data_IF_241932114232
#
_entry.id   IF_241932114232
#
_cell.length_a   1.000
_cell.length_b   1.000
_cell.length_c   1.000
_cell.angle_alpha   90.00
_cell.angle_beta   90.00
_cell.angle_gamma   90.00
#
_symmetry.space_group_name_H-M   'P 1'
#
loop_
_entity.id
_entity.type
_entity.pdbx_description
1 polymer ?
#
# COMPACT_ATOMS: atom_id res chain seq x y z
N UNK A 1 6.42 -5.11 -12.95
CA UNK A 1 6.11 -4.51 -12.45
C UNK A 1 6.74 -3.32 -11.80
N UNK A 2 7.75 -3.36 -10.52
CA UNK A 2 8.41 -2.87 -9.85
C UNK A 2 9.11 -2.17 -10.46
N UNK A 3 10.35 -3.10 -11.83
CA UNK A 3 10.47 -1.94 -12.58
C UNK A 3 10.44 -1.20 -13.21
N UNK A 4 9.04 -1.67 -14.12
CA UNK A 4 7.99 -0.63 -14.63
C UNK A 4 8.06 0.85 -14.11
N UNK A 5 7.41 0.60 -12.51
CA UNK A 5 7.64 1.92 -11.72
C UNK A 5 8.82 2.85 -11.94
N UNK A 6 9.73 1.87 -11.69
CA UNK A 6 11.10 2.53 -11.75
C UNK A 6 11.27 3.42 -12.89
N UNK A 7 11.19 2.62 -14.06
CA UNK A 7 11.36 2.96 -15.68
C UNK A 7 10.27 4.58 -16.04
N UNK A 8 9.23 4.56 -15.26
CA UNK A 8 8.57 5.57 -15.55
C UNK A 8 8.57 6.35 -13.97
N UNK A 9 9.75 7.22 -13.67
CA UNK A 9 10.31 7.65 -12.25
C UNK A 9 9.27 7.40 -11.18
N UNK A 10 8.24 6.13 -11.04
CA UNK A 10 7.57 6.02 -9.65
C UNK A 10 8.42 4.73 -8.81
N UNK A 11 9.04 5.69 -7.73
CA UNK A 11 9.34 4.73 -6.25
C UNK A 11 8.19 4.12 -5.68
N UNK A 12 7.34 3.66 -5.23
CA UNK A 12 6.91 3.03 -4.37
C UNK A 12 7.37 3.43 -3.33
N UNK A 13 6.50 3.96 -2.22
CA UNK A 13 6.92 4.07 -0.84
C UNK A 13 5.76 3.01 -0.14
N UNK A 14 4.57 2.15 -0.43
CA UNK A 14 4.14 1.41 0.23
C UNK A 14 3.69 0.47 -0.68
N UNK A 15 3.95 -1.18 -0.34
CA UNK A 15 3.66 -2.06 -1.34
C UNK A 15 3.02 -3.15 -0.39
N UNK A 16 1.64 -3.32 -0.89
CA UNK A 16 0.40 -4.89 -0.07
C UNK A 16 0.85 -5.59 -1.32
N UNK A 17 1.27 -7.22 -1.15
CA UNK A 17 0.87 -8.23 -2.06
C UNK A 17 -0.05 -9.10 -0.82
N UNK A 18 -0.74 -9.68 -1.51
CA UNK A 18 -1.63 -11.02 -1.13
C UNK A 18 -1.67 -11.74 -1.52
N UNK A 19 -1.53 -13.21 -1.74
CA UNK A 19 -1.72 -14.40 -2.46
C UNK A 19 -2.42 -15.76 -1.92
N UNK A 20 -2.86 -16.93 -2.19
CA UNK A 20 -3.17 -17.80 -1.80
C UNK A 20 -2.65 -19.19 -1.85
N UNK A 21 -2.03 -19.17 -2.80
CA UNK A 21 -1.12 -20.23 -3.73
C UNK A 21 0.34 -20.38 -3.49
N UNK A 22 0.88 -21.37 -4.02
CA UNK A 22 2.10 -21.62 -4.25
C UNK A 22 3.28 -20.83 -5.46
N UNK A 23 2.22 -20.30 -6.59
CA UNK A 23 2.64 -19.02 -7.51
C UNK A 23 2.99 -17.98 -6.75
N UNK A 24 2.18 -17.56 -5.84
CA UNK A 24 2.49 -16.49 -4.74
C UNK A 24 3.78 -16.35 -4.00
N UNK A 25 4.42 -17.71 -3.84
CA UNK A 25 5.61 -17.75 -3.18
C UNK A 25 6.58 -17.18 -3.53
N UNK A 26 6.92 -17.13 -4.72
CA UNK A 26 8.42 -16.55 -5.27
C UNK A 26 7.90 -15.04 -5.30
N UNK A 27 6.82 -14.30 -5.97
CA UNK A 27 6.30 -13.00 -5.34
C UNK A 27 6.75 -12.52 -4.50
N UNK A 28 6.32 -13.17 -3.00
CA UNK A 28 7.06 -12.29 -1.91
C UNK A 28 8.26 -12.56 -1.54
N UNK A 29 8.92 -13.46 -1.78
CA UNK A 29 10.44 -13.35 -1.55
C UNK A 29 10.67 -12.35 -2.59
N UNK A 30 10.46 -12.17 -3.24
CA UNK A 30 10.68 -11.00 -4.85
C UNK A 30 10.78 -9.45 -3.93
N UNK A 31 9.54 -9.23 -3.28
CA UNK A 31 9.16 -7.88 -3.47
C UNK A 31 10.09 -7.67 -1.32
N UNK A 32 10.05 -8.81 -1.08
CA UNK A 32 10.77 -8.75 -0.06
C UNK A 32 12.50 -8.00 -0.12
N UNK A 33 12.93 -8.86 -0.92
CA UNK A 33 14.13 -8.40 -1.19
C UNK A 33 14.34 -7.12 -2.03
N UNK A 34 13.14 -6.46 -2.65
CA UNK A 34 13.44 -5.74 -3.52
C UNK A 34 13.03 -4.13 -2.77
N UNK A 35 12.61 -4.60 -1.16
CA UNK A 35 12.79 -3.57 -0.05
C UNK A 35 13.78 -3.34 0.22
N UNK A 36 15.14 -3.89 -0.08
CA UNK A 36 16.71 -3.46 0.37
C UNK A 36 17.42 -2.98 -1.00
N UNK A 37 16.34 -2.90 -2.12
CA UNK A 37 17.17 -2.71 -3.31
C UNK A 37 16.69 -1.09 -3.56
N UNK A 38 17.14 -0.61 -5.18
CA UNK A 38 16.75 0.43 -5.76
C UNK A 38 15.23 0.74 -6.39
N UNK A 39 14.61 -0.29 -6.21
CA UNK A 39 13.35 -0.20 -6.66
C UNK A 39 12.18 0.25 -6.35
N UNK A 40 12.21 0.42 -4.72
CA UNK A 40 11.53 1.05 -3.87
C UNK A 40 11.69 2.11 -2.94
N UNK A 41 11.01 3.00 -2.29
CA UNK A 41 11.72 4.34 -1.42
C UNK A 41 12.11 3.60 -0.86
N UNK A 42 13.60 4.69 0.24
CA UNK A 42 14.15 4.31 1.12
C UNK A 42 13.52 3.92 2.27
N UNK A 43 12.55 4.70 2.59
CA UNK A 43 11.32 3.84 3.64
C UNK A 43 9.84 3.02 3.52
N UNK A 44 10.14 2.68 2.19
CA UNK A 44 9.09 1.72 1.70
C UNK A 44 8.30 0.60 2.36
N UNK A 45 7.21 0.50 3.18
CA UNK A 45 6.71 -0.32 4.08
C UNK A 45 5.98 -1.53 2.92
N UNK A 46 6.28 -2.63 3.28
CA UNK A 46 6.28 -3.88 2.43
C UNK A 46 5.17 -4.71 3.24
N UNK A 47 4.55 -5.25 2.74
CA UNK A 47 3.20 -6.20 3.38
C UNK A 47 2.97 -7.42 2.23
N UNK A 48 3.54 -8.48 3.05
CA UNK A 48 3.62 -9.21 2.16
C UNK A 48 2.18 -10.41 2.60
N UNK A 49 1.46 -11.11 2.15
CA UNK A 49 0.72 -11.53 3.12
C UNK A 49 0.00 -12.77 2.16
N UNK A 50 -0.13 -13.92 3.16
CA UNK A 50 -0.96 -15.12 2.67
C UNK A 50 -2.08 -15.21 2.96
N UNK A 51 -2.99 -16.34 1.98
CA UNK A 51 -4.31 -16.36 2.50
C UNK A 51 -4.04 -17.63 3.49
N UNK A 52 -4.52 -17.80 4.40
CA UNK A 52 -4.88 -19.13 5.17
C UNK A 52 -3.57 -19.00 6.01
N UNK A 53 -3.75 -20.22 7.04
CA UNK A 53 -2.99 -20.18 7.92
C UNK A 53 -1.84 -21.63 7.10
N UNK A 54 -1.09 -21.26 6.57
CA UNK A 54 0.12 -22.06 6.24
C UNK A 54 1.72 -22.13 5.99
N UNK A 55 2.18 -22.72 5.86
CA UNK A 55 3.95 -22.58 5.58
C UNK A 55 3.50 -21.73 3.98
N UNK A 56 4.60 -20.09 4.28
CA UNK A 56 4.65 -19.56 3.61
C UNK A 56 5.58 -18.52 3.72
N UNK A 57 6.18 -17.89 2.67
CA UNK A 57 7.77 -16.80 2.33
C UNK A 57 7.14 -15.44 2.64
N UNK A 58 5.50 -15.52 2.75
CA UNK A 58 4.96 -14.24 3.46
C UNK A 58 5.16 -13.85 4.68
N UNK A 59 5.08 -12.90 5.09
CA UNK A 59 5.74 -12.41 6.92
C UNK A 59 4.12 -12.49 7.63
N UNK A 60 3.49 -12.16 7.00
CA UNK A 60 1.69 -11.73 7.44
C UNK A 60 0.88 -12.74 6.90
N UNK A 61 -0.37 -12.97 7.65
CA UNK A 61 -1.16 -13.64 7.20
C UNK A 61 -2.76 -13.55 7.36
N UNK A 62 -3.74 -13.76 6.11
CA UNK A 62 -5.31 -13.19 6.65
C UNK A 62 -5.36 -14.75 6.94
N UNK A 63 -7.00 -15.16 7.89
CA UNK A 63 -7.44 -15.89 7.37
C UNK A 63 -8.16 -16.43 6.62
N UNK A 64 -8.62 -15.93 6.02
CA UNK A 64 -9.71 -16.17 4.13
C UNK A 64 -9.95 -15.02 3.85
N UNK A 65 -10.77 -15.50 2.88
CA UNK A 65 -10.73 -14.25 1.31
C UNK A 65 -11.80 -12.90 2.17
N UNK A 66 -12.39 -13.34 3.09
CA UNK A 66 -13.13 -12.53 3.74
C UNK A 66 -12.75 -11.35 4.55
N UNK A 67 -11.90 -11.48 4.99
CA UNK A 67 -10.73 -10.81 5.48
C UNK A 67 -9.82 -9.71 4.72
N UNK A 68 -9.22 -10.72 3.30
CA UNK A 68 -9.07 -9.78 2.79
C UNK A 68 -10.10 -8.31 1.84
N UNK A 69 -10.75 -8.98 1.92
CA UNK A 69 -12.15 -6.98 1.59
C UNK A 69 -12.29 -6.91 2.59
N UNK A 70 -12.11 -7.04 3.76
CA UNK A 70 -12.35 -6.24 5.14
C UNK A 70 -11.01 -5.46 4.86
N UNK A 71 -10.06 -5.83 4.62
CA UNK A 71 -8.40 -5.03 4.64
C UNK A 71 -8.94 -4.18 3.15
N UNK A 72 -9.24 -4.58 2.08
CA UNK A 72 -9.51 -3.22 1.37
C UNK A 72 -10.66 -2.75 1.17
N UNK A 73 -11.73 -2.83 2.08
CA UNK A 73 -12.57 -1.56 2.60
C UNK A 73 -12.51 -0.99 3.66
N UNK A 74 -11.47 -1.09 4.73
CA UNK A 74 -10.71 -0.25 5.82
C UNK A 74 -9.98 0.69 5.06
N UNK A 75 -9.39 0.07 4.33
CA UNK A 75 -8.07 0.83 3.49
C UNK A 75 -9.05 1.86 2.36
N UNK A 76 -10.23 1.56 1.64
CA UNK A 76 -10.83 2.24 0.89
C UNK A 76 -11.40 3.49 2.18
N UNK A 77 -11.51 3.20 2.55
CA UNK A 77 -12.41 3.51 3.74
C UNK A 77 -11.57 4.90 4.76
N UNK A 78 -10.23 4.51 4.86
CA UNK A 78 -9.12 5.66 4.98
C UNK A 78 -8.74 6.21 4.18
N UNK A 79 -8.67 5.67 3.10
CA UNK A 79 -8.58 6.65 2.07
C UNK A 79 -9.18 7.91 1.34
N UNK A 80 -10.64 7.56 1.58
CA UNK A 80 -11.51 8.82 1.41
C UNK A 80 -11.84 9.83 2.28
N UNK A 81 -11.62 9.48 4.02
CA UNK A 81 -11.76 10.32 4.89
C UNK A 81 -10.02 11.18 4.82
N UNK A 82 -9.45 10.98 4.51
CA UNK A 82 -8.13 11.61 4.16
C UNK A 82 -8.37 12.20 3.19
N UNK A 83 -8.88 11.72 1.86
CA UNK A 83 -9.11 13.03 0.89
C UNK A 83 -10.28 13.81 1.51
N UNK A 84 -11.10 13.80 2.17
CA UNK A 84 -12.06 14.63 2.64
C UNK A 84 -11.36 15.45 3.45
N UNK A 85 -10.29 15.29 4.48
CA UNK A 85 -9.75 16.36 5.54
C UNK A 85 -8.51 17.10 4.62
N UNK A 86 -7.74 16.70 3.63
CA UNK A 86 -7.63 17.61 2.73
C UNK A 86 -8.10 18.79 1.95
N UNK A 87 -9.14 18.23 1.41
CA UNK A 87 -10.09 19.80 1.09
C UNK A 87 -10.56 20.60 1.78
N UNK A 88 -10.82 19.99 3.11
CA UNK A 88 -11.25 21.21 4.18
C UNK A 88 -9.65 21.79 4.78
N UNK A 89 -9.01 21.52 4.19
CA UNK A 89 -7.40 21.94 4.96
C UNK A 89 -7.05 23.39 3.92
N UNK A 90 -7.39 23.24 2.18
CA UNK A 90 -7.64 23.71 1.46
C UNK A 90 -8.61 24.82 1.26
N UNK A 91 -9.65 24.24 1.55
CA UNK A 91 -10.97 25.64 1.90
C UNK A 91 -10.39 26.64 2.89
N UNK A 92 -10.29 25.94 3.86
CA UNK A 92 -10.22 27.19 5.44
C UNK A 92 -8.64 28.03 4.93
N UNK A 93 -7.48 27.95 4.20
CA UNK A 93 -6.61 28.77 3.44
C UNK A 93 -6.81 29.68 2.60
N UNK A 94 -7.71 29.28 1.75
CA UNK A 94 -8.22 29.88 0.51
C UNK A 94 -9.08 31.33 1.45
N UNK A 95 -9.90 31.22 2.18
CA UNK A 95 -11.20 31.89 3.02
C UNK A 95 -10.46 33.01 4.21
N UNK A 96 -8.56 32.61 4.36
CA UNK A 96 -7.96 33.83 4.83
C UNK A 96 -7.65 34.79 4.38
N UNK A 97 -7.30 34.51 2.79
CA UNK A 97 -7.20 35.35 1.64
C UNK A 97 -8.00 36.44 1.74
N UNK A 98 -9.46 36.01 1.39
CA UNK A 98 -10.27 37.06 1.36
C UNK A 98 -10.62 38.13 2.61
N UNK A 99 -10.12 37.88 3.68
CA UNK A 99 -10.39 38.72 4.68
C UNK A 99 -8.99 39.76 5.05
N UNK A 100 -8.13 39.93 4.17
CA UNK A 100 -7.54 41.12 4.33
C UNK A 100 -7.24 42.07 2.85
N UNK A 101 -8.53 41.33 2.02
CA UNK A 101 -8.62 42.81 1.03
C UNK A 101 -9.33 43.82 1.50
#
# INVERSE_FOLDING_TARGET
MLVSMKERGQCPDFVLCIGDDKSDEDMFQLIATAACGDSLASKAEVFACTVGRKPSKAKYYLDDAAEVVRLMQGLSYVSEELALANQRDEDEDSSLDDVWE
#
